data_IF_689702118326
#
_entry.id   IF_689702118326
#
_cell.length_a   1.000
_cell.length_b   1.000
_cell.length_c   1.000
_cell.angle_alpha   90.00
_cell.angle_beta   90.00
_cell.angle_gamma   90.00
#
_symmetry.space_group_name_H-M   'P 1'
#
loop_
_entity.id
_entity.type
_entity.pdbx_description
1 polymer ?
#
# COMPACT_ATOMS: atom_id res chain seq x y z
N UNK A 1 46.42 33.71 -20.89
CA UNK A 1 45.94 32.41 -20.67
C UNK A 1 46.12 31.57 -21.24
N UNK A 2 46.81 30.09 -21.00
CA UNK A 2 46.69 28.83 -21.61
C UNK A 2 45.75 27.98 -21.95
N UNK A 3 45.32 28.29 -23.02
CA UNK A 3 44.08 26.98 -23.11
C UNK A 3 44.21 25.89 -23.08
N UNK A 4 43.51 25.28 -22.12
CA UNK A 4 43.47 23.62 -22.04
C UNK A 4 43.79 22.98 -23.38
N UNK A 5 44.64 22.37 -24.32
CA UNK A 5 44.29 22.14 -25.16
C UNK A 5 43.09 21.35 -25.30
N UNK A 6 42.36 21.22 -26.50
CA UNK A 6 41.35 20.86 -27.04
C UNK A 6 40.68 19.35 -26.73
N UNK A 7 42.32 18.56 -26.91
CA UNK A 7 41.83 17.26 -27.03
C UNK A 7 41.89 17.18 -25.64
N UNK A 8 42.87 17.78 -24.33
CA UNK A 8 42.66 17.78 -22.86
C UNK A 8 40.71 17.66 -22.09
N UNK A 9 40.91 19.14 -22.74
CA UNK A 9 39.14 19.06 -23.03
C UNK A 9 37.92 18.45 -23.42
N UNK A 10 38.41 17.83 -24.43
CA UNK A 10 37.33 16.57 -25.12
C UNK A 10 37.83 15.00 -23.99
N UNK A 11 38.39 15.13 -23.51
CA UNK A 11 38.93 13.95 -22.92
C UNK A 11 38.19 14.06 -21.59
N UNK A 12 38.12 14.96 -21.12
CA UNK A 12 37.81 15.03 -19.73
C UNK A 12 36.28 15.61 -20.12
N UNK A 13 35.66 16.33 -21.09
CA UNK A 13 33.93 15.70 -21.29
C UNK A 13 33.69 14.35 -21.71
N UNK A 14 34.69 13.63 -22.35
CA UNK A 14 33.88 12.61 -22.28
C UNK A 14 34.23 11.77 -20.78
N UNK A 15 34.93 11.78 -19.85
CA UNK A 15 34.77 11.33 -18.98
C UNK A 15 33.43 11.49 -18.04
N UNK A 16 33.66 12.79 -18.19
CA UNK A 16 32.21 13.62 -17.52
C UNK A 16 30.75 12.99 -17.74
N UNK A 17 31.02 12.64 -18.98
CA UNK A 17 29.70 12.32 -20.05
C UNK A 17 29.71 10.65 -19.08
N UNK A 18 30.73 9.48 -19.52
CA UNK A 18 30.60 8.05 -18.52
C UNK A 18 29.90 8.14 -17.54
N UNK A 19 30.52 9.01 -16.82
CA UNK A 19 30.58 9.40 -14.95
C UNK A 19 29.00 9.57 -15.02
N UNK A 20 28.39 10.65 -15.54
CA UNK A 20 27.34 11.14 -15.64
C UNK A 20 25.86 9.89 -15.99
N UNK A 21 26.04 9.43 -17.14
CA UNK A 21 25.39 8.02 -17.44
C UNK A 21 25.39 6.75 -16.74
N UNK A 22 26.18 6.59 -16.29
CA UNK A 22 26.44 5.42 -15.22
C UNK A 22 25.92 6.03 -13.73
N UNK A 23 26.08 7.20 -13.31
CA UNK A 23 25.18 7.79 -12.07
C UNK A 23 23.55 7.91 -12.54
N UNK A 24 22.95 8.45 -13.51
CA UNK A 24 21.66 8.13 -14.38
C UNK A 24 21.22 6.72 -14.05
N UNK A 25 22.03 6.04 -14.89
CA UNK A 25 21.43 4.64 -14.79
C UNK A 25 21.03 3.99 -13.29
N UNK A 26 22.27 4.14 -12.21
CA UNK A 26 22.15 4.01 -11.26
C UNK A 26 20.59 4.33 -10.82
N UNK A 27 20.68 6.15 -10.64
CA UNK A 27 19.37 6.35 -10.16
C UNK A 27 18.12 5.86 -10.62
N UNK A 28 18.18 5.16 -12.17
CA UNK A 28 16.65 5.13 -12.53
C UNK A 28 16.66 3.57 -12.21
N UNK A 29 17.69 2.70 -12.06
CA UNK A 29 17.30 1.37 -11.73
C UNK A 29 16.90 1.02 -10.10
N UNK A 30 17.45 2.46 -9.70
CA UNK A 30 17.32 2.56 -8.04
C UNK A 30 15.52 2.88 -7.86
N UNK A 31 15.22 3.77 -8.38
CA UNK A 31 13.88 3.95 -8.41
C UNK A 31 12.61 3.13 -9.31
N UNK A 32 13.28 2.22 -9.99
CA UNK A 32 12.43 1.12 -10.63
C UNK A 32 11.99 -0.27 -9.73
N UNK A 33 13.68 -0.57 -9.00
CA UNK A 33 13.79 -1.54 -8.24
C UNK A 33 12.76 -0.88 -7.05
N UNK A 34 12.41 0.37 -6.08
CA UNK A 34 12.18 0.47 -4.94
C UNK A 34 10.01 0.47 -5.72
N UNK A 35 10.07 0.48 -6.78
CA UNK A 35 8.53 0.67 -7.31
C UNK A 35 8.44 -0.98 -7.28
N UNK A 36 8.79 -1.95 -7.71
CA UNK A 36 9.10 -3.10 -7.44
C UNK A 36 8.54 -3.97 -6.34
N UNK A 37 9.41 -3.59 -5.20
CA UNK A 37 9.68 -4.18 -3.97
C UNK A 37 8.43 -3.45 -2.92
N UNK A 38 7.65 -2.92 -3.95
CA UNK A 38 6.18 -2.61 -2.87
C UNK A 38 5.22 -3.88 -2.65
N UNK A 39 4.98 -4.36 -0.79
CA UNK A 39 3.67 -5.58 -0.96
C UNK A 39 2.58 -4.28 -1.76
N UNK A 40 1.88 -4.85 -1.91
CA UNK A 40 0.45 -4.05 -2.44
C UNK A 40 -0.84 -4.91 -2.58
N UNK A 41 -1.34 -4.14 -1.45
CA UNK A 41 -2.95 -5.14 -1.17
C UNK A 41 -4.14 -4.23 -2.05
N UNK A 42 -4.66 -5.01 -2.46
CA UNK A 42 -6.39 -5.12 -2.71
C UNK A 42 -7.48 -5.52 -2.21
N UNK A 43 -8.85 -5.12 -1.55
CA UNK A 43 -10.01 -6.02 -1.37
C UNK A 43 -10.34 -6.19 -2.20
N UNK A 44 -10.89 -7.37 -2.32
CA UNK A 44 -11.44 -8.44 -2.98
C UNK A 44 -13.12 -8.22 -2.85
N UNK A 45 -13.09 -8.57 -1.44
CA UNK A 45 -14.38 -8.15 -0.75
C UNK A 45 -14.77 -7.83 0.42
N UNK A 46 -15.45 -6.94 0.92
CA UNK A 46 -16.03 -6.74 2.10
C UNK A 46 -17.31 -7.06 2.52
N UNK A 47 -18.09 -7.77 3.72
CA UNK A 47 -19.26 -8.14 3.98
C UNK A 47 -19.22 -8.14 5.48
N UNK A 48 -20.62 -7.53 5.65
CA UNK A 48 -21.20 -7.26 7.34
C UNK A 48 -22.06 -8.21 7.42
N UNK A 49 -21.61 -9.05 8.48
CA UNK A 49 -22.68 -10.30 8.56
C UNK A 49 -23.35 -9.64 9.77
N UNK A 50 -24.76 -9.38 10.04
CA UNK A 50 -25.14 -8.15 10.62
C UNK A 50 -26.25 -9.43 12.16
N UNK A 51 -26.60 -10.86 11.72
CA UNK A 51 -27.07 -10.74 12.29
C UNK A 51 -25.49 -11.66 13.26
N UNK A 52 -24.93 -11.29 13.21
CA UNK A 52 -23.12 -11.94 13.81
C UNK A 52 -22.42 -10.96 14.00
N UNK A 53 -22.75 -9.54 14.08
CA UNK A 53 -22.66 -8.12 14.36
C UNK A 53 -20.49 -8.50 14.03
N UNK A 54 -20.57 -9.00 12.92
CA UNK A 54 -19.07 -9.60 11.92
C UNK A 54 -19.09 -8.46 11.19
N UNK A 55 -17.77 -8.05 10.65
CA UNK A 55 -17.45 -7.69 9.18
C UNK A 55 -16.18 -8.62 8.85
N UNK A 56 -16.36 -9.05 7.37
CA UNK A 56 -15.31 -10.08 7.02
C UNK A 56 -15.06 -9.58 5.70
N UNK A 57 -13.35 -8.66 5.88
CA UNK A 57 -12.59 -8.45 4.51
C UNK A 57 -11.99 -9.80 4.14
N UNK A 58 -11.45 -9.65 2.64
CA UNK A 58 -10.87 -10.45 2.11
C UNK A 58 -10.03 -9.27 1.26
N UNK A 59 -8.78 -9.83 1.46
CA UNK A 59 -7.52 -8.71 1.21
C UNK A 59 -6.71 -10.06 0.29
N UNK A 60 -6.00 -9.72 -0.97
CA UNK A 60 -5.09 -9.93 -1.64
C UNK A 60 -3.94 -9.21 -2.16
N UNK A 61 -3.11 -9.95 -1.63
CA UNK A 61 -1.95 -8.71 -1.87
C UNK A 61 -1.17 -9.37 -3.58
N UNK A 62 -1.24 -8.27 -4.30
CA UNK A 62 -0.83 -8.18 -5.93
C UNK A 62 0.19 -7.56 -5.94
N UNK A 63 0.93 -7.12 -5.07
CA UNK A 63 2.66 -6.88 -4.71
C UNK A 63 3.67 -8.12 -4.70
N UNK A 64 4.81 -7.80 -5.02
CA UNK A 64 5.78 -9.19 -5.57
C UNK A 64 6.40 -9.30 -3.97
N UNK A 65 6.27 -8.66 -3.05
CA UNK A 65 6.51 -8.83 -1.45
C UNK A 65 5.42 -8.65 -0.39
N UNK A 66 5.78 -9.06 0.65
CA UNK A 66 4.44 -9.55 1.56
C UNK A 66 4.20 -8.01 1.73
N UNK A 67 2.82 -8.29 2.47
CA UNK A 67 2.60 -6.69 2.72
C UNK A 67 1.77 -7.07 4.16
N UNK A 68 2.66 -6.33 4.97
CA UNK A 68 2.09 -6.28 6.75
C UNK A 68 1.14 -4.74 6.98
N UNK A 69 0.06 -5.64 7.47
CA UNK A 69 -1.77 -5.26 7.77
C UNK A 69 -0.91 -4.25 8.77
N UNK A 70 -1.39 -3.00 8.94
CA UNK A 70 -1.66 -2.39 10.41
C UNK A 70 -2.40 -2.10 11.06
N UNK A 71 -3.78 -1.55 10.68
CA UNK A 71 -5.15 -1.45 10.90
C UNK A 71 -5.87 -1.41 9.95
N UNK A 72 -7.22 -1.63 10.13
CA UNK A 72 -8.67 -1.57 9.47
C UNK A 72 -9.16 -0.25 10.00
N UNK A 73 -9.30 0.41 9.28
CA UNK A 73 -10.18 1.56 9.51
C UNK A 73 -11.86 1.36 8.46
N UNK A 74 -12.74 1.27 9.13
CA UNK A 74 -14.33 0.86 9.06
C UNK A 74 -15.02 2.51 9.18
N UNK A 75 -15.63 2.76 8.13
CA UNK A 75 -16.28 4.17 8.23
C UNK A 75 -17.99 3.93 8.12
N UNK A 76 -18.76 4.06 9.02
CA UNK A 76 -20.29 3.84 9.46
C UNK A 76 -21.22 4.54 9.02
N UNK A 77 -22.13 4.21 8.66
CA UNK A 77 -23.25 5.16 8.37
C UNK A 77 -23.63 6.54 8.49
N UNK A 78 -23.40 6.23 9.66
CA UNK A 78 -23.27 7.43 10.98
C UNK A 78 -22.18 8.87 10.67
N UNK A 79 -21.17 8.22 9.85
CA UNK A 79 -20.22 8.84 9.48
C UNK A 79 -19.46 9.45 10.61
N UNK A 80 -19.11 8.06 11.37
CA UNK A 80 -18.19 8.14 12.54
C UNK A 80 -17.20 6.60 11.99
N UNK A 81 -16.48 6.91 11.73
CA UNK A 81 -15.17 5.73 12.13
C UNK A 81 -14.36 5.07 13.02
N UNK A 82 -14.29 3.87 12.84
CA UNK A 82 -13.43 3.09 13.93
C UNK A 82 -12.30 2.26 13.44
N UNK A 83 -11.30 2.37 14.25
CA UNK A 83 -9.93 1.93 13.86
C UNK A 83 -10.21 0.28 14.32
N UNK A 84 -9.35 -0.29 13.86
CA UNK A 84 -9.07 -1.82 14.46
C UNK A 84 -7.55 -2.38 13.97
N UNK A 85 -6.90 -1.98 14.67
CA UNK A 85 -5.51 -2.90 15.03
C UNK A 85 -5.39 -4.32 14.33
N UNK A 86 -4.52 -4.61 13.75
CA UNK A 86 -4.69 -6.15 13.25
C UNK A 86 -3.04 -6.09 12.54
N UNK A 87 -2.35 -7.24 13.50
CA UNK A 87 -0.67 -7.77 12.51
C UNK A 87 -1.04 -8.96 11.99
N UNK A 88 -1.34 -8.44 10.53
CA UNK A 88 -1.33 -9.43 9.49
C UNK A 88 -0.30 -9.65 8.48
N UNK A 89 0.69 -10.82 8.00
CA UNK A 89 1.42 -10.33 6.96
C UNK A 89 0.27 -11.36 5.88
N UNK A 90 0.62 -10.79 4.53
CA UNK A 90 -0.55 -11.29 3.73
C UNK A 90 1.16 -11.45 2.57
N UNK A 91 1.49 -13.03 2.46
CA UNK A 91 2.32 -13.63 1.38
C UNK A 91 1.67 -12.50 -0.19
N UNK A 92 3.04 -12.49 -1.02
CA UNK A 92 2.39 -12.22 -2.81
C UNK A 92 1.32 -13.79 -2.94
N UNK A 93 0.27 -12.69 -3.89
CA UNK A 93 -0.43 -13.63 -4.49
C UNK A 93 -1.58 -14.47 -3.29
N UNK A 94 -1.34 -14.14 -2.14
CA UNK A 94 -2.16 -15.03 -1.23
C UNK A 94 -3.66 -14.02 -1.49
N UNK A 95 -4.46 -14.74 -0.78
CA UNK A 95 -5.58 -13.86 -0.07
C UNK A 95 -6.02 -14.27 0.85
N UNK A 96 -6.24 -13.50 2.29
CA UNK A 96 -6.43 -13.62 3.90
C UNK A 96 -8.22 -12.83 3.83
N UNK A 97 -8.16 -13.62 4.69
CA UNK A 97 -9.43 -12.95 5.54
C UNK A 97 -9.25 -12.53 7.10
N UNK A 98 -9.78 -11.11 7.09
CA UNK A 98 -9.65 -10.02 8.66
C UNK A 98 -10.77 -10.18 8.93
N UNK A 99 -11.38 -10.97 10.12
CA UNK A 99 -12.61 -10.69 11.09
C UNK A 99 -12.46 -10.06 11.59
N UNK A 100 -13.49 -8.80 11.72
CA UNK A 100 -13.59 -7.51 12.38
C UNK A 100 -14.63 -7.85 13.00
N UNK A 101 -15.05 -7.86 14.54
CA UNK A 101 -15.80 -7.91 15.42
C UNK A 101 -16.25 -6.51 15.72
N UNK A 102 -17.63 -6.12 15.28
CA UNK A 102 -17.77 -4.62 15.77
C UNK A 102 -18.80 -5.04 16.91
N UNK A 103 -18.19 -3.74 18.26
CA UNK A 103 -18.91 -3.65 19.45
C UNK A 103 -20.60 -3.16 19.23
N UNK A 104 -21.23 -4.09 19.09
CA UNK A 104 -22.85 -3.39 18.69
C UNK A 104 -22.92 -2.76 20.54
N UNK A 105 -22.44 -1.46 20.88
CA UNK A 105 -23.37 -1.17 22.12
C UNK A 105 -24.18 0.09 21.55
N UNK A 106 -25.80 -0.47 21.66
CA UNK A 106 -26.75 0.53 21.54
C UNK A 106 -27.10 0.82 20.31
N UNK A 107 -28.91 1.55 20.92
CA UNK A 107 -29.55 1.79 19.95
C UNK A 107 -29.16 2.53 18.52
N UNK A 108 -27.67 2.71 18.14
CA UNK A 108 -27.41 3.17 17.32
C UNK A 108 -26.77 2.41 16.30
N UNK A 109 -27.76 1.36 15.34
CA UNK A 109 -26.72 0.30 14.68
C UNK A 109 -26.64 0.79 13.47
N UNK A 110 -25.11 2.00 13.32
CA UNK A 110 -24.10 2.18 12.58
C UNK A 110 -23.49 1.36 12.04
N UNK A 111 -24.30 0.92 10.44
CA UNK A 111 -23.96 -0.01 9.44
C UNK A 111 -22.41 0.17 8.90
N UNK A 112 -21.58 -0.74 8.86
CA UNK A 112 -20.33 -0.05 8.26
C UNK A 112 -20.42 -0.23 6.64
N UNK A 113 -19.89 0.87 6.06
CA UNK A 113 -20.75 1.25 4.49
C UNK A 113 -19.51 1.15 3.57
N UNK A 114 -17.94 1.86 4.51
CA UNK A 114 -16.35 1.70 3.41
C UNK A 114 -15.63 0.89 4.29
N UNK A 115 -14.62 0.35 4.01
CA UNK A 115 -13.22 -0.41 4.42
C UNK A 115 -12.08 0.24 3.90
N UNK A 116 -10.71 0.83 4.77
CA UNK A 116 -9.66 1.24 4.70
C UNK A 116 -9.08 0.51 5.15
N UNK A 117 -7.66 0.09 4.46
CA UNK A 117 -6.92 -1.02 5.32
C UNK A 117 -5.23 -0.35 4.76
N UNK A 118 -5.14 0.06 6.27
CA UNK A 118 -3.73 0.51 6.20
C UNK A 118 -2.60 -0.10 6.14
N UNK A 119 -1.66 -0.29 5.62
CA UNK A 119 -0.78 -1.63 5.24
C UNK A 119 1.45 -0.74 5.32
N UNK A 120 1.76 -2.00 5.79
CA UNK A 120 3.34 -1.53 5.36
C UNK A 120 3.63 0.34 5.78
N UNK A 121 2.97 0.69 7.24
CA UNK A 121 3.61 1.89 8.06
C UNK A 121 2.88 2.67 7.26
N UNK A 122 2.78 3.06 6.19
CA UNK A 122 2.34 4.43 5.03
C UNK A 122 1.43 3.67 3.87
N UNK A 123 0.66 3.24 3.44
CA UNK A 123 0.29 2.39 2.43
C UNK A 123 -1.02 1.92 2.57
N UNK A 124 -2.19 2.70 1.94
CA UNK A 124 -3.77 2.56 2.29
C UNK A 124 -4.06 2.04 0.95
N UNK A 125 -5.45 1.04 1.33
CA UNK A 125 -6.04 0.68 0.01
C UNK A 125 -7.15 1.72 -0.56
N UNK A 126 -7.38 1.41 -1.35
CA UNK A 126 -9.06 2.37 -1.98
C UNK A 126 -10.15 1.97 -0.95
N UNK A 127 -10.76 2.97 -0.65
CA UNK A 127 -12.45 2.80 0.47
C UNK A 127 -12.59 1.73 -0.31
N UNK A 128 -12.93 0.85 0.09
CA UNK A 128 -13.94 -0.64 0.08
C UNK A 128 -15.30 -1.01 -0.44
N UNK A 129 -16.18 -0.42 -0.82
CA UNK A 129 -17.69 -0.68 0.01
C UNK A 129 -18.03 -2.19 0.09
N UNK A 130 -18.89 -1.87 1.74
CA UNK A 130 -19.32 -2.76 2.73
C UNK A 130 -20.41 -3.36 1.98
N UNK A 131 -20.54 -4.81 1.67
CA UNK A 131 -21.64 -5.74 1.15
C UNK A 131 -22.63 -5.51 1.90
N UNK A 132 -23.59 -5.91 2.80
CA UNK A 132 -24.46 -6.25 4.04
C UNK A 132 -24.95 -7.65 3.39
N UNK A 133 -24.87 -8.53 4.23
CA UNK A 133 -25.48 -9.69 3.92
C UNK A 133 -26.22 -10.61 5.13
#
# INVERSE_FOLDING_TARGET
MKGISGIVATAILLALTVAGSVLLYGYVMGYLNTAIESGKLVVENAYYLRNLGKLVVEVRNIGMREAIIDYVEVLMSNGISSTHDQTLVVPPGETRQIPIVLSNSGDQQAIPQYVIIAYNKSATTEPTPVKIR
#
